data_IF_644348406687
#
_entry.id   IF_644348406687
#
_cell.length_a   1.000
_cell.length_b   1.000
_cell.length_c   1.000
_cell.angle_alpha   90.00
_cell.angle_beta   90.00
_cell.angle_gamma   90.00
#
_symmetry.space_group_name_H-M   'P 1'
#
loop_
_entity.id
_entity.type
_entity.pdbx_description
1 polymer ?
#
# COMPACT_ATOMS: atom_id res chain seq x y z
N UNK A 1 -23.90 7.72 17.57
CA UNK A 1 -22.58 6.59 17.85
C UNK A 1 -22.00 8.02 17.50
N UNK A 2 -21.02 7.36 18.41
CA UNK A 2 -19.22 8.26 18.52
C UNK A 2 -18.72 8.05 17.05
N UNK A 3 -18.37 8.90 16.32
CA UNK A 3 -17.33 8.41 15.59
C UNK A 3 -15.99 8.30 16.10
N UNK A 4 -15.52 7.34 15.33
CA UNK A 4 -14.04 7.01 16.26
C UNK A 4 -12.97 7.63 15.59
N UNK A 5 -11.62 8.00 16.41
CA UNK A 5 -10.99 9.16 16.45
C UNK A 5 -9.79 8.22 15.35
N UNK A 6 -9.97 8.59 13.63
CA UNK A 6 -8.99 8.09 13.06
C UNK A 6 -7.54 8.36 13.06
N UNK A 7 -7.04 9.31 13.74
CA UNK A 7 -5.79 9.70 13.79
C UNK A 7 -4.73 8.70 14.71
N UNK A 8 -5.79 7.84 15.55
CA UNK A 8 -5.23 6.60 16.02
C UNK A 8 -4.65 5.53 15.77
N UNK A 9 -5.30 5.12 14.48
CA UNK A 9 -5.73 4.15 14.34
C UNK A 9 -4.58 3.68 13.06
N UNK A 10 -4.46 2.90 13.09
CA UNK A 10 -3.43 1.79 12.38
C UNK A 10 -3.55 2.14 10.78
N UNK A 11 -3.30 2.16 9.52
CA UNK A 11 -3.47 1.78 8.03
C UNK A 11 -4.54 1.05 7.86
N UNK A 12 -4.29 -0.58 8.58
CA UNK A 12 -5.55 -1.82 8.84
C UNK A 12 -6.85 -1.65 9.27
N UNK A 13 -6.53 -1.43 10.27
CA UNK A 13 -7.78 -0.54 11.22
C UNK A 13 -8.77 0.53 10.54
N UNK A 14 -8.00 1.37 9.92
CA UNK A 14 -8.73 2.47 8.73
C UNK A 14 -8.80 1.66 7.47
N UNK A 15 -8.02 0.69 7.19
CA UNK A 15 -8.48 0.30 6.26
C UNK A 15 -10.24 -0.93 6.57
N UNK A 16 -9.78 -1.59 7.37
CA UNK A 16 -11.29 -1.96 7.50
C UNK A 16 -12.57 -1.53 7.95
N UNK A 17 -12.36 -0.60 8.36
CA UNK A 17 -13.40 0.74 9.12
C UNK A 17 -13.48 1.54 7.75
N UNK A 18 -13.40 1.57 6.56
CA UNK A 18 -13.50 2.24 5.33
C UNK A 18 -14.25 1.24 4.34
N UNK A 19 -13.68 0.30 4.34
CA UNK A 19 -14.45 -1.54 3.55
C UNK A 19 -16.30 -1.43 4.23
N UNK A 20 -16.22 -1.26 5.97
CA UNK A 20 -17.22 -1.64 6.08
C UNK A 20 -18.13 0.02 6.20
N UNK A 21 -17.88 1.34 6.49
CA UNK A 21 -18.23 2.36 5.98
C UNK A 21 -18.31 3.24 4.72
N UNK A 22 -18.12 3.03 3.65
CA UNK A 22 -18.00 3.57 2.40
C UNK A 22 -18.42 4.76 2.30
N UNK A 23 -18.95 5.40 2.96
CA UNK A 23 -19.58 6.61 2.68
C UNK A 23 -19.16 7.34 3.47
N UNK A 24 -18.19 7.16 4.06
CA UNK A 24 -17.81 7.98 5.36
C UNK A 24 -16.16 8.47 4.70
N UNK A 25 -16.49 9.41 3.75
CA UNK A 25 -15.36 9.97 2.92
C UNK A 25 -14.07 10.39 4.28
N UNK A 26 -14.71 10.92 5.52
CA UNK A 26 -13.31 11.16 6.61
C UNK A 26 -12.07 9.74 7.00
N UNK A 27 -13.02 8.54 7.13
CA UNK A 27 -12.62 7.75 6.81
C UNK A 27 -11.55 7.33 5.69
N UNK A 28 -11.91 7.49 4.46
CA UNK A 28 -11.36 7.40 3.15
C UNK A 28 -9.82 8.76 3.45
N UNK A 29 -9.98 9.62 3.68
CA UNK A 29 -9.11 10.82 3.79
C UNK A 29 -7.92 10.18 4.64
N UNK A 30 -8.23 9.82 6.24
CA UNK A 30 -7.43 9.42 7.28
C UNK A 30 -6.58 8.16 6.69
N UNK A 31 -7.65 7.25 5.93
CA UNK A 31 -6.52 6.34 5.21
C UNK A 31 -5.91 6.72 4.48
N UNK A 32 -6.08 7.64 3.46
CA UNK A 32 -5.13 8.28 2.58
C UNK A 32 -3.99 9.04 3.08
N UNK A 33 -4.00 9.81 3.80
CA UNK A 33 -3.19 10.16 4.42
C UNK A 33 -1.90 9.29 5.18
N UNK A 34 -2.39 8.13 5.90
CA UNK A 34 -1.49 7.19 6.20
C UNK A 34 -0.84 6.67 5.43
N UNK A 35 -1.52 6.27 3.82
CA UNK A 35 -0.58 6.04 2.80
C UNK A 35 0.15 6.78 2.39
N UNK A 36 0.24 8.16 2.27
CA UNK A 36 0.85 8.68 1.82
C UNK A 36 2.20 9.62 2.82
N UNK A 37 2.06 9.30 4.05
CA UNK A 37 3.02 9.11 5.06
C UNK A 37 3.28 7.98 5.03
N UNK A 38 3.60 7.07 4.67
CA UNK A 38 4.32 5.86 4.80
C UNK A 38 5.61 6.48 3.41
N UNK A 39 6.69 6.02 3.67
CA UNK A 39 7.63 6.26 2.77
C UNK A 39 7.74 5.50 1.33
N UNK A 40 7.56 6.24 0.20
CA UNK A 40 7.03 5.56 -0.89
C UNK A 40 7.63 4.22 -0.93
N UNK A 41 7.31 2.99 -1.73
CA UNK A 41 7.27 2.26 -1.79
C UNK A 41 7.75 1.70 -3.05
N UNK A 42 8.88 1.20 -3.16
CA UNK A 42 9.96 0.77 -4.45
C UNK A 42 8.95 1.03 -5.70
N UNK A 43 8.58 1.61 -6.40
CA UNK A 43 7.47 2.27 -7.41
C UNK A 43 8.01 1.41 -8.72
N UNK A 44 7.06 0.23 -9.06
CA UNK A 44 7.51 -0.75 -10.17
C UNK A 44 6.61 -0.63 -11.48
N UNK A 45 6.97 -0.05 -12.64
CA UNK A 45 5.79 1.07 -13.00
C UNK A 45 5.62 -0.78 -14.00
N UNK A 46 4.51 -0.30 -14.74
CA UNK A 46 4.37 -1.44 -16.11
C UNK A 46 5.23 -1.20 -17.03
N UNK A 47 5.47 -1.94 -17.59
CA UNK A 47 6.30 -2.33 -18.81
C UNK A 47 5.54 -1.59 -19.95
N UNK A 48 6.06 -0.88 -20.34
CA UNK A 48 5.27 0.38 -21.90
C UNK A 48 6.10 -0.51 -23.15
N UNK A 49 7.00 -1.34 -23.04
CA UNK A 49 7.30 -2.04 -24.51
C UNK A 49 7.96 -3.79 -23.81
N UNK A 50 8.19 -4.35 -25.20
CA UNK A 50 8.52 -5.81 -25.36
C UNK A 50 10.11 -5.54 -24.60
N UNK A 51 10.54 -4.90 -24.71
CA UNK A 51 11.77 -4.70 -24.06
C UNK A 51 12.09 -4.54 -22.59
N UNK A 52 11.02 -4.05 -21.91
CA UNK A 52 10.90 -3.85 -20.30
C UNK A 52 10.51 -5.40 -19.79
N UNK A 53 10.11 -6.48 -20.39
CA UNK A 53 10.13 -7.33 -19.83
C UNK A 53 10.92 -8.48 -19.66
N UNK A 54 12.42 -8.19 -20.64
CA UNK A 54 13.79 -8.47 -20.27
C UNK A 54 13.87 -8.15 -18.81
N UNK A 55 13.91 -7.32 -18.60
CA UNK A 55 13.97 -6.66 -16.90
C UNK A 55 13.30 -7.87 -15.87
N UNK A 56 12.39 -8.39 -16.60
CA UNK A 56 11.33 -9.03 -14.98
C UNK A 56 11.71 -10.39 -14.31
N UNK A 57 12.35 -11.31 -14.96
CA UNK A 57 12.93 -12.35 -14.10
C UNK A 57 14.39 -12.01 -13.42
N UNK A 58 15.02 -10.30 -13.36
CA UNK A 58 15.50 -9.65 -12.34
C UNK A 58 15.36 -9.51 -11.34
N UNK A 59 14.28 -8.69 -11.57
CA UNK A 59 13.06 -8.42 -10.77
C UNK A 59 12.68 -9.18 -9.72
N UNK A 60 11.98 -10.47 -10.48
CA UNK A 60 11.81 -11.41 -9.54
C UNK A 60 12.70 -12.11 -8.73
N UNK A 61 13.71 -12.35 -9.19
CA UNK A 61 15.20 -13.05 -8.31
C UNK A 61 15.47 -11.83 -7.44
N UNK A 62 15.39 -10.54 -7.20
CA UNK A 62 15.67 -9.30 -6.38
C UNK A 62 14.47 -9.41 -5.56
N UNK A 63 13.43 -9.50 -5.35
CA UNK A 63 11.80 -9.90 -4.42
C UNK A 63 12.29 -11.36 -3.56
N UNK A 64 12.58 -12.12 -4.38
CA UNK A 64 13.22 -13.46 -3.66
C UNK A 64 14.48 -13.46 -2.74
N UNK A 65 15.40 -12.88 -3.24
CA UNK A 65 16.86 -12.80 -2.20
C UNK A 65 15.97 -11.82 -1.07
N UNK A 66 15.24 -10.76 -1.48
CA UNK A 66 14.98 -9.63 -0.12
C UNK A 66 13.92 -10.64 0.88
N UNK A 67 13.14 -11.59 0.30
CA UNK A 67 11.98 -11.84 1.47
C UNK A 67 13.03 -13.42 2.10
N UNK A 68 13.96 -13.95 1.35
CA UNK A 68 14.94 -14.76 2.41
C UNK A 68 15.91 -14.68 3.17
N UNK A 69 16.17 -12.98 2.98
CA UNK A 69 16.64 -11.82 4.10
C UNK A 69 16.08 -11.39 5.20
N UNK A 70 15.13 -11.43 4.82
CA UNK A 70 13.97 -11.03 5.88
C UNK A 70 13.32 -12.31 6.71
N UNK A 71 13.60 -13.42 6.52
CA UNK A 71 13.25 -14.86 7.27
C UNK A 71 14.28 -15.38 8.31
#
# INVERSE_FOLDING_TARGET
MTKPNFQVMTKKQLLAYMLEHREDNEAFYAYMDKVNAEPASEFYPAPQSIEDLKHFPQLLEKFRQEREKEA
#
